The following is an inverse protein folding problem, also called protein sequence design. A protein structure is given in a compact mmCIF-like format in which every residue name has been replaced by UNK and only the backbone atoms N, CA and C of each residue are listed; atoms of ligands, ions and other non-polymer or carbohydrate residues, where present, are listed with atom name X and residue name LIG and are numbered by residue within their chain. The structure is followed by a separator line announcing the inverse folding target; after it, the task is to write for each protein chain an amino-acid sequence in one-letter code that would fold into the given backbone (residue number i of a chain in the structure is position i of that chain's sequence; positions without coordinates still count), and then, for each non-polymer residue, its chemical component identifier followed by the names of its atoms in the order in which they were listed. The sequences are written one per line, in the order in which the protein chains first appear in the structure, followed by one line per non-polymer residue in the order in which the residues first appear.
data_IF_657077930934
#
_entry.id   IF_657077930934
#
_cell.length_a   1.000
_cell.length_b   1.000
_cell.length_c   1.000
_cell.angle_alpha   90.00
_cell.angle_beta   90.00
_cell.angle_gamma   90.00
#
_symmetry.space_group_name_H-M   'P 1'
#
loop_
_entity.id
_entity.type
_entity.pdbx_description
1 polymer ?
#
# COMPACT_ATOMS: atom_id res chain seq x y z
N UNK A 1 21.48 8.08 -0.58
CA UNK A 1 20.00 8.21 -0.11
C UNK A 1 19.34 7.18 0.25
N UNK A 2 18.30 7.01 1.06
CA UNK A 2 17.64 6.28 2.24
C UNK A 2 16.65 5.30 1.87
N UNK A 3 15.89 5.49 1.20
CA UNK A 3 14.96 5.16 0.88
C UNK A 3 13.80 6.02 -0.33
N UNK A 4 13.35 5.11 -1.36
CA UNK A 4 12.83 5.63 -2.44
C UNK A 4 11.28 5.02 -2.00
N UNK A 5 10.86 6.05 -2.28
CA UNK A 5 9.15 5.85 -2.76
C UNK A 5 8.53 5.89 -3.89
N UNK A 6 7.50 5.11 -3.93
CA UNK A 6 6.47 4.67 -5.04
C UNK A 6 5.09 4.90 -5.31
N UNK A 7 4.62 5.90 -5.90
CA UNK A 7 3.02 5.80 -6.20
C UNK A 7 2.53 4.61 -6.58
N UNK A 8 1.05 3.79 -6.01
CA UNK A 8 0.50 2.60 -6.63
C UNK A 8 -0.74 3.54 -7.65
N UNK A 9 -0.76 3.69 -9.13
CA UNK A 9 -1.79 4.33 -9.71
C UNK A 9 -2.35 5.37 -9.04
N UNK A 10 -1.64 6.73 -9.56
CA UNK A 10 -2.38 8.13 -8.62
C UNK A 10 -3.43 8.25 -9.68
N UNK A 11 -4.36 9.13 -9.21
CA UNK A 11 -5.51 9.53 -9.86
C UNK A 11 -6.34 8.39 -10.65
N UNK A 12 -6.49 6.86 -10.20
CA UNK A 12 -6.77 5.58 -10.17
C UNK A 12 -6.21 5.88 -12.20
N UNK A 13 -5.15 5.97 -12.67
CA UNK A 13 -4.50 6.22 -13.86
C UNK A 13 -3.21 5.29 -13.93
N UNK A 14 -3.67 3.89 -14.86
CA UNK A 14 -2.73 2.61 -14.72
C UNK A 14 -1.25 2.97 -14.87
N UNK A 15 -0.35 2.81 -13.63
CA UNK A 15 1.27 3.07 -13.97
C UNK A 15 1.70 1.45 -13.85
N UNK A 16 2.78 1.17 -14.12
CA UNK A 16 3.83 0.07 -13.49
C UNK A 16 3.54 -0.22 -12.41
N UNK A 17 3.06 -1.52 -11.85
CA UNK A 17 2.83 -2.15 -10.54
C UNK A 17 3.89 -1.68 -9.52
N UNK A 18 3.72 -0.57 -8.60
CA UNK A 18 4.74 -0.25 -7.64
C UNK A 18 5.37 -1.53 -6.84
N UNK A 19 4.98 -2.64 -6.68
CA UNK A 19 5.53 -3.54 -5.73
C UNK A 19 6.79 -4.72 -6.86
N UNK A 20 6.69 -4.58 -8.17
CA UNK A 20 7.57 -5.23 -8.76
C UNK A 20 8.79 -4.10 -9.27
N UNK A 21 8.22 -3.11 -9.58
CA UNK A 21 9.17 -1.98 -9.48
C UNK A 21 9.34 -1.34 -8.53
N UNK A 22 9.46 -1.83 -7.03
CA UNK A 22 10.17 -1.76 -5.93
C UNK A 22 11.36 -3.21 -6.01
N UNK A 23 10.63 -3.96 -6.43
CA UNK A 23 11.71 -5.72 -6.61
C UNK A 23 13.18 -4.78 -7.19
N UNK A 24 12.77 -4.53 -8.56
CA UNK A 24 13.31 -4.40 -9.54
C UNK A 24 14.52 -3.21 -9.01
N UNK A 25 13.88 -2.50 -8.88
CA UNK A 25 14.73 -1.18 -8.04
C UNK A 25 15.56 -1.24 -6.90
N UNK A 26 15.29 -2.55 -5.91
CA UNK A 26 16.03 -2.53 -4.93
C UNK A 26 16.81 -3.46 -5.02
N UNK A 27 16.61 -4.39 -6.04
CA UNK A 27 17.76 -5.50 -6.64
C UNK A 27 19.10 -4.79 -7.37
N UNK A 28 18.74 -3.78 -8.10
CA UNK A 28 19.74 -2.87 -8.94
C UNK A 28 20.34 -2.11 -7.93
N UNK A 29 19.83 -1.15 -7.28
CA UNK A 29 20.43 0.10 -6.29
C UNK A 29 21.06 -0.61 -4.99
N UNK A 30 20.72 -1.80 -4.65
CA UNK A 30 20.98 -1.91 -2.91
C UNK A 30 19.99 -1.01 -2.12
N UNK A 31 19.31 0.21 -2.73
CA UNK A 31 18.47 1.17 -1.93
C UNK A 31 17.32 0.47 -1.46
N UNK A 32 16.25 0.52 -0.06
CA UNK A 32 15.31 0.50 0.01
C UNK A 32 14.09 0.84 -0.20
N UNK A 33 13.14 0.52 -0.78
CA UNK A 33 12.00 1.12 -1.82
C UNK A 33 10.64 0.87 -0.82
N UNK A 34 9.90 1.90 -0.81
CA UNK A 34 8.95 1.50 0.07
C UNK A 34 7.47 1.77 -1.06
N UNK A 35 6.79 0.80 -1.94
CA UNK A 35 6.23 1.07 -2.56
C UNK A 35 4.80 1.81 -1.52
N UNK A 36 3.72 2.30 -2.51
CA UNK A 36 2.53 2.09 -2.04
C UNK A 36 1.63 1.08 -2.28
N UNK A 37 0.70 1.10 -1.30
CA UNK A 37 0.04 -0.20 -1.76
C UNK A 37 -1.76 0.27 -1.33
N UNK A 38 -2.54 0.38 -2.35
CA UNK A 38 -4.07 0.99 -2.61
C UNK A 38 -4.68 -0.30 -2.19
N UNK A 39 -5.90 -0.12 -1.83
CA UNK A 39 -7.41 -0.84 -1.18
C UNK A 39 -8.17 -0.78 -2.65
N UNK A 40 -7.77 -0.07 -3.91
CA UNK A 40 -8.90 0.38 -4.93
C UNK A 40 -8.84 -1.10 -5.75
N UNK A 41 -8.04 -1.59 -6.10
CA UNK A 41 -7.92 -2.41 -7.19
C UNK A 41 -7.48 -4.01 -6.92
N UNK A 42 -7.13 -3.85 -5.57
CA UNK A 42 -7.46 -5.48 -5.42
C UNK A 42 -7.77 -6.14 -4.07
N UNK A 43 -8.68 -7.30 -4.65
CA UNK A 43 -9.02 -8.09 -3.41
C UNK A 43 -8.45 -8.26 -2.31
N UNK A 44 -8.77 -8.88 -1.00
CA UNK A 44 -8.17 -9.55 -0.35
C UNK A 44 -6.74 -10.33 -0.45
N UNK A 45 -7.28 -11.44 -1.24
CA UNK A 45 -6.49 -12.32 -1.96
C UNK A 45 -5.38 -11.96 -2.66
N UNK A 46 -5.51 -10.62 -3.20
CA UNK A 46 -4.48 -10.41 -4.39
C UNK A 46 -3.55 -9.17 -3.54
N UNK A 47 -4.00 -8.58 -2.59
CA UNK A 47 -3.51 -7.82 -1.67
C UNK A 47 -2.29 -8.77 -0.78
N UNK A 48 -2.57 -9.78 -0.28
CA UNK A 48 -2.01 -10.72 0.29
C UNK A 48 -1.15 -11.74 -0.95
N UNK A 49 -1.29 -12.08 -1.30
CA UNK A 49 -0.28 -12.28 -2.76
C UNK A 49 0.88 -11.15 -3.05
N UNK A 50 0.15 -10.02 -3.32
CA UNK A 50 1.55 -8.99 -3.67
C UNK A 50 2.39 -9.37 -2.18
N UNK A 51 1.69 -8.80 -1.39
CA UNK A 51 2.62 -8.85 -0.38
C UNK A 51 3.93 -9.79 -0.08
N UNK A 52 2.88 -11.10 0.39
CA UNK A 52 3.98 -12.23 0.44
C UNK A 52 5.05 -12.10 -1.28
N UNK A 53 4.81 -12.06 -2.07
CA UNK A 53 5.91 -11.82 -2.98
C UNK A 53 6.68 -10.79 -3.04
N UNK A 54 6.58 -9.42 -2.56
CA UNK A 54 7.86 -8.71 -2.24
C UNK A 54 8.04 -8.53 -1.09
N UNK A 55 7.82 -9.25 -0.43
CA UNK A 55 8.39 -10.02 1.03
C UNK A 55 9.33 -10.67 0.67
N UNK A 56 9.20 -12.00 -0.49
CA UNK A 56 10.15 -12.79 -0.82
C UNK A 56 11.47 -12.43 -1.37
N UNK A 57 10.88 -11.16 -1.88
CA UNK A 57 12.17 -10.19 -2.56
C UNK A 57 12.62 -9.60 -1.90
N UNK A 58 12.44 -9.31 -0.62
CA UNK A 58 13.16 -8.01 0.09
C UNK A 58 12.87 -7.13 0.33
N UNK A 59 11.29 -6.70 0.01
CA UNK A 59 10.95 -5.54 0.11
C UNK A 59 10.06 -5.57 1.39
N UNK A 60 10.83 -4.43 2.21
CA UNK A 60 10.30 -4.41 3.54
C UNK A 60 9.34 -3.34 4.36
N UNK A 61 8.90 -2.41 3.17
CA UNK A 61 8.68 -1.11 4.12
C UNK A 61 7.34 -0.75 2.74
N UNK A 62 6.56 -0.55 3.50
CA UNK A 62 4.92 -0.10 2.66
C UNK A 62 4.32 0.97 3.38
N UNK A 63 3.33 1.70 1.80
CA UNK A 63 2.81 2.74 2.64
C UNK A 63 1.54 2.50 2.04
N UNK A 64 0.91 2.51 2.98
CA UNK A 64 -0.70 2.07 2.75
C UNK A 64 -1.62 3.20 2.73
N UNK A 65 -2.55 3.17 1.20
CA UNK A 65 -3.56 4.16 1.26
C UNK A 65 -4.79 3.98 0.51
N UNK A 66 -5.75 4.01 0.89
CA UNK A 66 -6.50 3.94 0.52
C UNK A 66 -7.17 3.84 -1.25
N UNK A 67 -6.72 4.70 -1.75
CA UNK A 67 -6.61 4.52 -3.04
C UNK A 67 -7.64 6.13 -3.28
N UNK A 68 -7.36 6.86 -4.63
CA UNK A 68 -7.86 7.67 -5.26
C UNK A 68 -9.39 6.81 -6.21
N UNK A 69 -10.60 7.42 -5.85
CA UNK A 69 -11.63 6.83 -6.62
C UNK A 69 -11.31 6.94 -8.17
N UNK A 70 -12.28 5.65 -8.68
CA UNK A 70 -12.17 6.07 -10.24
C UNK A 70 -13.01 6.80 -10.99
N UNK A 71 -12.15 7.37 -11.66
CA UNK A 71 -12.92 8.64 -12.47
C UNK A 71 -14.52 8.52 -12.76
N UNK A 72 -16.06 9.60 -13.33
CA UNK A 72 -16.44 9.21 -13.51
C UNK A 72 -16.70 8.57 -14.92
N UNK A 73 -15.71 8.96 -16.04
CA UNK A 73 -15.24 8.51 -17.35
C UNK A 73 -14.99 6.80 -17.18
N UNK A 74 -14.41 6.28 -16.12
CA UNK A 74 -13.58 5.52 -16.79
C UNK A 74 -14.57 4.09 -15.70
N UNK A 75 -15.71 4.89 -14.92
CA UNK A 75 -16.31 3.73 -14.37
C UNK A 75 -17.04 2.33 -14.75
N UNK A 76 -17.80 2.57 -16.26
CA UNK A 76 -17.70 1.89 -17.01
C UNK A 76 -17.06 1.14 -18.06
N UNK A 77 -15.71 0.97 -17.48
CA UNK A 77 -14.66 -0.03 -17.88
C UNK A 77 -13.65 -0.26 -16.58
N UNK A 78 -13.71 0.12 -15.25
CA UNK A 78 -13.06 -0.15 -14.26
C UNK A 78 -14.06 -0.41 -12.95
N UNK A 79 -14.10 -1.28 -12.28
CA UNK A 79 -14.94 -1.13 -11.07
C UNK A 79 -14.21 -1.42 -9.99
N UNK A 80 -14.21 -0.10 -8.89
CA UNK A 80 -13.51 -0.48 -7.92
C UNK A 80 -13.87 -1.38 -6.93
N UNK A 81 -12.52 -2.02 -5.90
CA UNK A 81 -12.85 -3.56 -5.14
C UNK A 81 -12.90 -2.86 -3.76
N UNK A 82 -11.98 -2.23 -3.41
CA UNK A 82 -12.14 -1.73 -2.03
C UNK A 82 -12.81 -2.95 -0.74
N UNK A 83 -12.38 -3.53 -0.59
CA UNK A 83 -12.77 -4.73 0.34
C UNK A 83 -11.82 -4.68 1.43
N UNK A 84 -11.04 -3.41 1.42
CA UNK A 84 -10.34 -3.09 2.71
C UNK A 84 -9.88 -1.13 2.46
N UNK A 85 -10.29 -0.32 3.77
CA UNK A 85 -9.58 1.08 3.57
C UNK A 85 -8.35 0.91 4.51
N UNK A 86 -7.98 1.49 3.94
CA UNK A 86 -6.24 1.68 4.38
C UNK A 86 -5.66 1.34 6.15
N UNK A 87 -6.92 1.44 6.69
CA UNK A 87 -7.03 1.09 8.02
C UNK A 87 -7.02 -0.42 8.57
N UNK A 88 -8.22 -1.18 7.86
CA UNK A 88 -8.34 -2.47 7.98
C UNK A 88 -7.48 -2.82 7.28
N UNK A 89 -6.46 -2.54 5.95
CA UNK A 89 -5.40 -2.82 5.54
C UNK A 89 -4.06 -3.06 6.17
N UNK A 90 -3.93 -2.09 7.13
CA UNK A 90 -2.89 -1.81 8.62
C UNK A 90 -3.40 -2.81 9.49
N UNK A 91 -4.33 -3.39 9.86
CA UNK A 91 -3.96 -3.96 10.49
C UNK A 91 -3.93 -5.53 9.99
N UNK A 92 -4.42 -5.77 9.35
CA UNK A 92 -4.75 -6.85 8.26
C UNK A 92 -2.87 -7.11 8.42
N UNK A 93 -1.72 -6.36 7.84
CA UNK A 93 -0.29 -6.45 7.98
C UNK A 93 -0.10 -6.79 9.10
N UNK A 94 -0.53 -5.80 10.19
CA UNK A 94 -0.07 -6.36 11.48
C UNK A 94 -0.57 -7.56 11.47
N UNK A 95 -1.14 -8.48 11.67
CA UNK A 95 -1.77 -9.70 11.54
C UNK A 95 -0.57 -10.53 11.01
N UNK A 96 -0.25 -10.64 9.38
CA UNK A 96 0.53 -11.02 8.86
C UNK A 96 1.68 -10.63 9.44
N UNK A 97 2.39 -9.93 10.31
CA UNK A 97 3.49 -9.41 10.78
C UNK A 97 3.75 -10.70 12.31
N UNK A 98 2.42 -10.85 12.80
CA UNK A 98 2.46 -11.94 13.58
C UNK A 98 2.63 -13.21 13.46
N UNK A 99 2.31 -13.50 12.13
CA UNK A 99 2.23 -15.00 11.41
C UNK A 99 3.17 -15.01 10.93
N UNK A 100 2.70 -14.73 9.44
CA UNK A 100 3.76 -15.49 7.94
C UNK A 100 4.89 -14.35 8.21
N UNK A 101 5.18 -13.06 8.49
CA UNK A 101 6.17 -12.37 8.55
C UNK A 101 6.63 -12.16 9.96
N UNK A 102 6.52 -13.17 11.22
CA UNK A 102 6.79 -13.03 12.67
C UNK A 102 8.22 -13.29 12.51
N UNK A 103 9.22 -13.79 11.54
CA UNK A 103 10.34 -13.84 11.27
C UNK A 103 11.33 -12.23 11.37
N UNK A 104 10.90 -11.98 10.27
CA UNK A 104 11.32 -10.88 9.54
C UNK A 104 9.67 -9.89 9.50
N UNK A 105 9.68 -9.49 10.07
CA UNK A 105 8.61 -8.07 10.04
C UNK A 105 8.46 -7.06 8.87
N UNK A 106 7.11 -7.06 8.42
CA UNK A 106 7.61 -5.61 7.60
C UNK A 106 7.38 -4.51 8.14
N UNK A 107 7.77 -2.81 7.91
CA UNK A 107 7.46 -1.89 8.56
C UNK A 107 6.28 -1.48 7.36
N UNK A 108 5.51 -0.59 8.05
CA UNK A 108 4.07 0.20 7.37
C UNK A 108 3.39 1.31 7.87
N UNK A 109 3.26 1.90 7.36
CA UNK A 109 2.71 3.39 7.88
C UNK A 109 1.29 3.38 6.69
N UNK A 110 0.64 4.40 7.20
CA UNK A 110 -0.40 5.40 6.50
C UNK A 110 -0.48 6.84 6.14
N UNK A 111 -0.71 7.31 5.41
CA UNK A 111 -0.92 8.61 4.80
C UNK A 111 -1.83 9.62 6.10
N UNK A 112 -1.51 10.58 6.68
CA UNK A 112 -2.39 11.50 7.11
C UNK A 112 -2.73 12.61 6.11
N UNK A 113 -4.16 12.61 6.15
CA UNK A 113 -4.75 13.67 5.94
C UNK A 113 -4.66 15.00 6.71
N UNK A 114 -4.36 15.89 6.71
CA UNK A 114 -4.23 16.59 7.97
C UNK A 114 -4.91 18.09 7.62
N UNK A 115 -5.46 17.78 6.28
CA UNK A 115 -6.45 19.37 5.45
C UNK A 115 -7.85 19.04 5.91
N UNK A 116 -8.17 17.62 6.80
CA UNK A 116 -9.51 17.29 7.41
C UNK A 116 -10.30 18.42 8.67
N UNK A 117 -11.39 18.44 8.43
CA UNK A 117 -11.77 19.63 9.11
C UNK A 117 -12.31 19.45 10.83
N UNK A 118 -11.74 18.25 11.39
CA UNK A 118 -12.21 17.52 12.33
C UNK A 118 -10.65 17.04 13.15
N UNK A 119 -10.19 17.93 13.04
CA UNK A 119 -8.82 17.64 14.37
C UNK A 119 -8.78 15.87 15.25
N UNK A 120 -9.80 16.35 15.97
CA UNK A 120 -10.05 14.58 16.62
C UNK A 120 -9.89 13.53 15.81
N UNK A 121 -11.06 13.58 14.83
CA UNK A 121 -11.30 12.36 14.21
C UNK A 121 -9.48 12.19 13.31
N UNK A 122 -8.64 12.98 13.04
CA UNK A 122 -7.22 13.25 12.58
C UNK A 122 -6.30 12.26 13.34
N UNK A 123 -6.55 12.75 14.68
CA UNK A 123 -5.54 12.55 15.61
C UNK A 123 -6.40 10.82 16.13
N UNK A 124 -7.49 10.62 16.48
CA UNK A 124 -7.85 9.37 16.67
C UNK A 124 -7.11 8.49 15.40
N UNK A 125 -6.80 8.84 13.97
CA UNK A 125 -6.83 7.71 12.91
C UNK A 125 -5.01 7.52 13.29
N UNK A 126 -4.16 8.59 13.99
CA UNK A 126 -2.45 8.61 14.35
C UNK A 126 -2.48 7.44 15.25
N UNK A 127 -3.65 6.69 16.01
CA UNK A 127 -3.42 5.70 17.11
C UNK A 127 -3.54 4.27 17.31
#
# INVERSE_FOLDING_TARGET
MDLITLSDSPMARARMDAGQLAVKIQQKTGVAVMPHISCRDRNVIALRAGLLGMHMNDVRHFLIVTGDPVSRADRERVTSVFDFNSIKLMQYVKEMNLEVFAQEPVYYGGALNYHGTNPDAIIARMK
#
